data_IF_670322720688
#
_entry.id   IF_670322720688
#
_cell.length_a   1.000
_cell.length_b   1.000
_cell.length_c   1.000
_cell.angle_alpha   90.00
_cell.angle_beta   90.00
_cell.angle_gamma   90.00
#
_symmetry.space_group_name_H-M   'P 1'
#
loop_
_entity.id
_entity.type
_entity.pdbx_description
1 polymer ?
#
# COMPACT_ATOMS: atom_id res chain seq x y z
N UNK A 1 -0.88 30.23 6.18
CA UNK A 1 0.61 29.28 6.70
C UNK A 1 0.45 27.69 6.32
N UNK A 2 0.97 27.44 5.36
CA UNK A 2 0.73 25.96 4.83
C UNK A 2 0.97 25.02 6.04
N UNK A 3 -0.09 24.18 6.25
CA UNK A 3 0.49 23.03 7.06
C UNK A 3 1.76 22.62 6.93
N UNK A 4 2.82 22.22 7.52
CA UNK A 4 3.86 21.29 7.71
C UNK A 4 3.39 19.76 7.66
N UNK A 5 3.17 19.22 6.70
CA UNK A 5 3.28 17.80 6.40
C UNK A 5 4.13 16.87 7.43
N UNK A 6 3.89 16.05 8.21
CA UNK A 6 4.43 14.81 8.73
C UNK A 6 3.98 13.37 8.72
N UNK A 7 5.61 12.89 8.99
CA UNK A 7 5.48 11.67 8.66
C UNK A 7 4.64 10.54 10.13
N UNK A 8 3.75 9.82 9.96
CA UNK A 8 2.85 9.04 10.28
C UNK A 8 3.52 7.95 11.32
N UNK A 9 3.67 7.96 12.73
CA UNK A 9 4.12 6.94 13.77
C UNK A 9 4.16 5.59 12.97
N UNK A 10 5.85 4.55 13.05
CA UNK A 10 6.31 3.69 12.28
C UNK A 10 4.92 2.86 12.38
N UNK A 11 4.01 2.50 13.92
CA UNK A 11 3.26 1.47 14.31
C UNK A 11 2.40 1.83 13.10
N UNK A 12 1.35 3.03 12.54
CA UNK A 12 0.40 3.06 12.26
C UNK A 12 0.74 2.55 10.62
N UNK A 13 1.91 2.90 9.96
CA UNK A 13 2.80 2.61 8.30
C UNK A 13 2.61 1.16 8.72
N UNK A 14 3.40 0.54 9.75
CA UNK A 14 3.34 -1.30 9.86
C UNK A 14 1.90 -1.77 9.88
N UNK A 15 1.38 -1.15 11.50
CA UNK A 15 -0.08 -1.45 11.24
C UNK A 15 -1.68 -1.55 9.52
N UNK A 16 -0.97 -0.58 9.15
CA UNK A 16 -2.02 -0.92 8.01
C UNK A 16 -1.09 -1.64 6.91
N UNK A 17 0.38 -1.71 6.89
CA UNK A 17 0.91 -2.77 5.92
C UNK A 17 0.42 -4.08 6.27
N UNK A 18 0.27 -4.41 7.48
CA UNK A 18 -0.10 -5.90 8.12
C UNK A 18 -1.42 -6.46 7.44
N UNK A 19 -2.62 -4.63 7.82
CA UNK A 19 -3.57 -4.88 7.42
C UNK A 19 -3.56 -5.27 5.55
N UNK A 20 -2.89 -4.82 5.22
CA UNK A 20 -2.61 -4.79 3.65
C UNK A 20 -2.55 -6.42 3.32
N UNK A 21 -1.22 -7.15 3.83
CA UNK A 21 -0.70 -8.13 3.94
C UNK A 21 -1.96 -9.33 4.11
N UNK A 22 -2.57 -9.26 5.40
CA UNK A 22 -3.47 -9.89 5.64
C UNK A 22 -4.90 -10.17 4.03
N UNK A 23 -5.01 -8.95 3.94
CA UNK A 23 -6.06 -9.07 2.73
C UNK A 23 -5.59 -9.70 1.69
N UNK A 24 -4.59 -9.64 1.46
CA UNK A 24 -3.73 -10.10 0.01
C UNK A 24 -4.27 -11.66 0.23
N UNK A 25 -4.05 -12.33 1.53
CA UNK A 25 -3.54 -13.32 1.91
C UNK A 25 -5.00 -14.19 1.80
N UNK A 26 -6.37 -13.59 2.46
CA UNK A 26 -7.06 -13.99 2.28
C UNK A 26 -8.01 -13.73 0.69
N UNK A 27 -7.39 -12.76 -0.05
CA UNK A 27 -8.38 -12.72 -1.55
C UNK A 27 -7.38 -13.96 -2.28
N UNK A 28 -5.85 -14.85 -1.49
CA UNK A 28 -5.37 -15.54 -2.56
C UNK A 28 -6.03 -17.42 -1.68
N UNK A 29 -6.11 -17.43 -0.42
CA UNK A 29 -6.94 -18.40 0.33
C UNK A 29 -8.29 -18.61 -0.18
N UNK A 30 -8.93 -17.41 -0.77
CA UNK A 30 -10.27 -17.83 -1.67
C UNK A 30 -10.18 -19.23 -2.54
N UNK A 31 -9.51 -19.16 -2.77
CA UNK A 31 -8.92 -20.21 -4.46
C UNK A 31 -8.75 -21.44 -3.61
N UNK A 32 -8.25 -21.53 -2.36
CA UNK A 32 -7.87 -22.24 -1.85
C UNK A 32 -9.41 -23.60 -1.35
N UNK A 33 -9.94 -22.02 -0.84
CA UNK A 33 -11.31 -23.00 -0.16
C UNK A 33 -12.40 -23.04 -1.35
N UNK A 34 -12.37 -22.71 -2.11
CA UNK A 34 -13.15 -22.67 -3.46
C UNK A 34 -13.47 -24.50 -3.29
N UNK A 35 -11.91 -25.09 -3.19
CA UNK A 35 -11.93 -26.51 -3.73
C UNK A 35 -12.05 -27.37 -2.23
N UNK A 36 -11.76 -26.74 -0.97
CA UNK A 36 -11.58 -27.70 0.01
C UNK A 36 -12.54 -27.21 0.59
N UNK A 37 -13.44 -26.14 1.38
CA UNK A 37 -14.75 -26.10 2.35
C UNK A 37 -15.08 -24.51 1.47
N UNK A 38 -16.04 -24.44 0.57
CA UNK A 38 -16.51 -23.70 -0.19
C UNK A 38 -17.59 -22.52 0.49
N UNK A 39 -17.86 -23.07 1.71
CA UNK A 39 -18.60 -22.08 2.72
C UNK A 39 -17.92 -20.90 3.14
N UNK A 40 -16.19 -21.26 3.23
CA UNK A 40 -15.42 -20.04 3.75
C UNK A 40 -15.19 -19.02 3.06
N UNK A 41 -15.69 -19.38 1.78
CA UNK A 41 -15.30 -18.42 0.79
C UNK A 41 -15.45 -16.87 0.75
N UNK A 42 -17.46 -16.80 1.24
CA UNK A 42 -17.70 -15.58 1.77
C UNK A 42 -16.95 -15.09 2.99
N UNK A 43 -16.90 -15.58 4.07
CA UNK A 43 -16.17 -14.69 5.19
C UNK A 43 -15.00 -14.40 4.54
N UNK A 44 -13.78 -15.08 4.23
CA UNK A 44 -12.59 -14.81 4.15
C UNK A 44 -12.62 -13.31 2.63
N UNK A 45 -13.68 -13.73 1.56
CA UNK A 45 -14.07 -12.36 1.06
C UNK A 45 -14.05 -11.10 1.66
N UNK A 46 -15.33 -11.27 2.79
CA UNK A 46 -15.69 -10.24 3.26
C UNK A 46 -14.37 -9.74 4.72
N UNK A 47 -13.59 -10.46 5.36
CA UNK A 47 -12.59 -10.16 5.86
C UNK A 47 -11.56 -9.35 4.85
N UNK A 48 -11.00 -9.82 3.75
CA UNK A 48 -10.29 -9.46 2.63
C UNK A 48 -10.74 -8.08 2.00
N UNK A 49 -12.20 -8.26 2.02
CA UNK A 49 -12.48 -6.62 1.28
C UNK A 49 -12.38 -5.40 2.50
N UNK A 50 -12.75 -5.72 3.18
CA UNK A 50 -13.01 -4.94 4.69
C UNK A 50 -11.67 -4.47 4.64
N UNK A 51 -10.27 -5.76 5.43
CA UNK A 51 -9.45 -5.00 5.41
C UNK A 51 -8.54 -4.01 4.08
N UNK A 52 -8.58 -4.90 2.84
CA UNK A 52 -8.33 -3.78 1.37
C UNK A 52 -8.77 -2.26 1.27
N UNK A 53 -10.33 -2.10 1.84
CA UNK A 53 -10.97 -0.49 1.81
C UNK A 53 -10.27 0.21 2.94
N UNK A 54 -9.97 -0.48 4.14
CA UNK A 54 -8.80 0.59 5.01
C UNK A 54 -7.60 0.66 4.55
N UNK A 55 -7.10 -0.09 3.77
CA UNK A 55 -5.30 -0.28 3.64
C UNK A 55 -5.07 0.57 2.84
N UNK A 56 -6.64 0.55 1.15
CA UNK A 56 -6.05 1.67 0.05
C UNK A 56 -6.72 3.03 0.59
N UNK A 57 -7.75 2.75 1.35
CA UNK A 57 -7.92 4.21 1.97
C UNK A 57 -6.47 5.13 2.50
N UNK A 58 -5.61 4.64 3.44
CA UNK A 58 -4.71 4.85 4.17
C UNK A 58 -3.38 5.22 2.77
N UNK A 59 -3.28 4.43 2.28
CA UNK A 59 -2.48 4.51 1.02
C UNK A 59 -2.69 5.67 -0.17
N UNK A 60 -4.01 5.62 -0.59
CA UNK A 60 -4.87 7.08 -0.94
C UNK A 60 -4.70 8.34 -0.32
N UNK A 61 -5.13 8.20 0.92
CA UNK A 61 -4.67 9.86 1.86
C UNK A 61 -3.02 10.05 1.84
N UNK A 62 -2.07 9.11 2.25
CA UNK A 62 -0.90 9.43 1.75
C UNK A 62 -0.38 10.16 0.65
N UNK A 63 -0.77 9.31 -0.69
CA UNK A 63 -0.31 9.68 -1.57
C UNK A 63 -0.94 10.93 -1.96
N UNK A 64 -2.03 11.10 -1.55
CA UNK A 64 -2.83 12.15 -2.02
C UNK A 64 -2.16 13.61 -1.01
N UNK A 65 -1.30 13.56 0.22
CA UNK A 65 -0.72 14.35 0.99
C UNK A 65 0.80 14.78 0.22
N UNK A 66 1.29 13.73 -0.45
CA UNK A 66 2.34 14.07 -1.46
C UNK A 66 2.63 15.04 -2.06
N UNK A 67 1.19 14.38 -2.62
CA UNK A 67 1.11 14.89 -4.11
C UNK A 67 0.75 16.46 -4.18
N UNK A 68 -0.15 17.13 -3.34
CA UNK A 68 -0.79 18.10 -2.75
C UNK A 68 0.53 18.98 -2.30
N UNK A 69 1.94 18.42 -1.45
CA UNK A 69 2.64 18.82 -1.34
C UNK A 69 3.60 19.66 -2.41
N UNK A 70 4.10 18.75 -3.12
CA UNK A 70 4.59 19.25 -4.71
C UNK A 70 4.03 20.13 -5.02
N UNK A 71 2.90 19.71 -5.32
CA UNK A 71 1.97 21.35 -5.97
C UNK A 71 2.09 22.43 -5.04
N UNK A 72 1.49 22.41 -3.65
CA UNK A 72 0.81 23.53 -3.10
C UNK A 72 2.93 24.79 -2.79
N UNK A 73 3.83 23.99 -2.98
CA UNK A 73 5.17 24.43 -2.56
C UNK A 73 5.76 24.78 -4.12
N UNK A 74 5.19 24.01 -5.56
CA UNK A 74 5.94 24.18 -6.54
C UNK A 74 7.39 23.44 -6.69
N UNK A 75 7.12 22.43 -6.11
CA UNK A 75 8.87 22.29 -5.90
C UNK A 75 9.07 21.36 -7.21
N UNK A 76 8.44 21.04 -8.21
CA UNK A 76 8.95 20.79 -9.95
C UNK A 76 9.22 21.74 -10.28
N UNK A 77 8.37 22.86 -10.15
CA UNK A 77 8.92 24.14 -10.96
C UNK A 77 10.02 24.79 -10.60
N UNK A 78 10.60 25.34 -9.52
CA UNK A 78 11.12 25.56 -8.70
C UNK A 78 12.98 25.16 -9.54
N UNK A 79 12.39 23.34 -9.27
CA UNK A 79 13.69 22.42 -9.68
C UNK A 79 14.45 23.01 -11.02
N UNK A 80 13.21 22.68 -12.05
CA UNK A 80 13.14 22.54 -13.26
C UNK A 80 13.79 24.16 -13.94
N UNK A 81 13.54 25.08 -13.09
CA UNK A 81 13.70 26.43 -13.15
C UNK A 81 15.16 26.60 -12.54
N UNK A 82 15.81 25.78 -12.11
CA UNK A 82 17.42 25.36 -11.31
C UNK A 82 17.15 27.23 -10.68
N UNK A 83 16.01 27.28 -9.41
CA UNK A 83 15.73 28.12 -8.71
C UNK A 83 16.40 27.40 -7.10
N UNK A 84 16.70 28.62 -6.42
CA UNK A 84 16.79 28.14 -5.23
C UNK A 84 16.08 27.69 -4.17
N UNK A 85 16.05 26.75 -3.80
CA UNK A 85 15.27 26.20 -2.38
C UNK A 85 15.42 26.52 -1.17
N UNK A 86 14.19 27.10 -0.58
CA UNK A 86 14.34 27.39 0.36
C UNK A 86 14.64 27.10 1.58
N UNK A 87 14.79 27.29 2.76
CA UNK A 87 14.87 26.05 4.40
C UNK A 87 13.53 25.40 4.13
N UNK A 88 12.32 26.21 4.27
CA UNK A 88 11.05 25.46 3.78
C UNK A 88 10.85 24.66 2.49
N UNK A 89 11.41 24.69 1.64
CA UNK A 89 11.14 23.76 0.28
C UNK A 89 12.12 22.75 0.71
N UNK A 90 12.96 22.60 1.45
CA UNK A 90 14.35 21.51 2.03
C UNK A 90 13.47 20.89 2.81
N UNK A 91 12.92 21.17 3.68
CA UNK A 91 11.96 20.25 4.42
C UNK A 91 11.16 19.87 3.92
N UNK A 92 10.19 20.37 3.29
CA UNK A 92 9.37 19.55 2.48
C UNK A 92 9.74 18.48 1.29
N UNK A 93 10.61 18.54 0.84
CA UNK A 93 11.53 17.79 0.27
C UNK A 93 12.12 16.53 0.97
N UNK A 94 12.20 16.73 2.30
CA UNK A 94 12.92 15.84 3.04
C UNK A 94 12.05 15.22 3.57
N UNK A 95 10.85 15.46 4.11
CA UNK A 95 9.39 14.98 3.85
C UNK A 95 9.18 13.93 3.28
N UNK A 96 8.82 14.10 2.11
CA UNK A 96 8.66 13.50 0.48
C UNK A 96 9.52 12.33 0.00
N UNK A 97 11.19 12.58 0.93
CA UNK A 97 11.95 11.59 0.31
C UNK A 97 11.81 10.54 1.39
N UNK A 98 12.01 11.39 2.74
CA UNK A 98 11.30 10.26 3.92
C UNK A 98 10.45 9.63 3.85
N UNK A 99 9.25 9.81 3.79
CA UNK A 99 7.45 9.09 3.43
C UNK A 99 8.22 8.47 2.32
N UNK A 100 8.61 8.22 1.23
CA UNK A 100 8.75 7.17 0.34
C UNK A 100 9.76 6.36 0.52
N UNK A 101 10.53 6.62 1.39
CA UNK A 101 11.59 5.52 1.88
C UNK A 101 11.20 4.94 2.92
N UNK A 102 10.38 4.91 3.80
CA UNK A 102 9.57 4.47 4.98
C UNK A 102 8.60 3.91 4.65
N UNK A 103 7.85 3.91 3.15
CA UNK A 103 6.80 3.07 3.30
C UNK A 103 7.12 2.04 2.45
N UNK A 104 6.83 0.76 3.52
CA UNK A 104 6.99 -0.85 2.70
C UNK A 104 6.11 -1.42 1.86
N UNK A 105 6.32 -0.58 0.56
CA UNK A 105 5.64 -0.12 -0.55
C UNK A 105 6.17 -1.05 -1.39
N UNK A 106 7.15 -1.76 -2.02
CA UNK A 106 7.58 -2.83 -2.98
C UNK A 106 7.43 -4.03 -1.75
N UNK A 107 8.03 -4.06 -0.38
CA UNK A 107 7.23 -5.60 0.21
C UNK A 107 6.22 -6.06 -0.30
N UNK A 108 5.13 -5.29 0.09
CA UNK A 108 3.74 -5.44 -0.55
C UNK A 108 3.74 -5.71 -1.62
N UNK A 109 4.17 -5.26 -2.44
CA UNK A 109 4.18 -5.65 -4.24
C UNK A 109 4.72 -7.16 -4.07
N UNK A 110 6.18 -7.28 -3.99
CA UNK A 110 6.88 -8.65 -4.35
C UNK A 110 6.00 -10.18 -3.16
N UNK A 111 5.21 -9.37 -1.87
CA UNK A 111 4.43 -10.42 -1.44
C UNK A 111 3.19 -11.19 -2.04
N UNK A 112 2.76 -10.04 -2.68
CA UNK A 112 1.69 -10.18 -3.33
C UNK A 112 1.69 -10.94 -4.67
N UNK A 113 3.00 -10.38 -5.25
CA UNK A 113 3.17 -11.09 -6.57
C UNK A 113 3.63 -12.93 -6.26
N UNK A 114 4.15 -13.23 -5.53
CA UNK A 114 4.68 -14.44 -5.03
C UNK A 114 3.59 -14.95 -4.88
N UNK A 115 2.50 -14.35 -3.37
CA UNK A 115 1.57 -15.17 -2.87
C UNK A 115 0.37 -15.26 -4.91
N UNK A 116 0.35 -14.37 -5.43
CA UNK A 116 -0.48 -14.56 -6.82
C UNK A 116 0.00 -15.75 -7.46
N UNK A 117 1.77 -16.24 -7.72
CA UNK A 117 1.93 -17.05 -8.21
C UNK A 117 1.55 -19.08 -7.49
N UNK A 118 1.21 -18.38 -6.10
CA UNK A 118 1.42 -20.12 -5.61
C UNK A 118 0.18 -19.82 -5.29
N UNK A 119 -0.71 -18.93 -5.53
CA UNK A 119 -2.44 -19.24 -5.50
C UNK A 119 -2.79 -20.06 -6.64
N UNK A 120 -2.27 -19.53 -7.72
CA UNK A 120 -2.43 -20.48 -8.88
C UNK A 120 -2.11 -21.62 -9.25
N UNK A 121 -0.82 -21.67 -8.70
CA UNK A 121 -0.38 -22.67 -8.65
C UNK A 121 -0.99 -24.14 -8.25
N UNK A 122 -1.22 -23.48 -7.12
CA UNK A 122 -2.24 -24.33 -6.05
C UNK A 122 -3.73 -24.52 -6.49
N UNK A 123 -4.22 -23.76 -7.57
CA UNK A 123 -5.37 -24.09 -7.89
C UNK A 123 -5.26 -25.01 -9.00
N UNK A 124 -4.42 -25.01 -9.86
CA UNK A 124 -4.08 -25.39 -10.98
C UNK A 124 -3.78 -27.30 -10.28
N UNK A 125 -2.99 -27.28 -9.61
CA UNK A 125 -2.41 -28.72 -8.15
C UNK A 125 -3.99 -29.66 -7.91
N UNK A 126 -4.45 -28.58 -7.33
CA UNK A 126 -5.96 -28.61 -6.45
C UNK A 126 -7.25 -29.50 -7.93
N UNK A 127 -7.48 -28.62 -8.62
CA UNK A 127 -7.84 -28.86 -9.93
C UNK A 127 -7.83 -30.28 -10.74
N UNK A 128 -6.32 -30.48 -11.09
CA UNK A 128 -6.22 -31.98 -11.50
C UNK A 128 -6.08 -33.08 -10.38
N UNK A 129 -6.42 -32.80 -9.12
CA UNK A 129 -6.12 -34.13 -7.89
C UNK A 129 -7.72 -34.38 -8.35
N UNK A 130 -8.70 -33.56 -8.73
CA UNK A 130 -10.37 -33.73 -8.20
C UNK A 130 -10.90 -34.04 -9.44
#
# INVERSE_FOLDING_TARGET
>A
MKMRPHIMPKYVIYGFFVIGLISAIAFRAIIVFQHLEPSWVRPVWYAGIVGYIFFFLYRYRITKKRKKAIDDFQLIDKVKANACLTEEDREIVLYLLSSIKSSPEDLNYAIIFILSILAILADIFLSILR
#
